data_IF_637322289887
#
_entry.id   IF_637322289887
#
_cell.length_a   1.000
_cell.length_b   1.000
_cell.length_c   1.000
_cell.angle_alpha   90.00
_cell.angle_beta   90.00
_cell.angle_gamma   90.00
#
_symmetry.space_group_name_H-M   'P 1'
#
loop_
_entity.id
_entity.type
_entity.pdbx_description
1 polymer ?
#
# COMPACT_ATOMS: atom_id res chain seq x y z
N UNK A 1 -15.13 0.67 -10.28
CA UNK A 1 -13.90 -0.48 -9.82
C UNK A 1 -12.88 0.31 -8.88
N UNK A 2 -12.50 -0.96 -7.73
CA UNK A 2 -11.51 -0.13 -7.38
C UNK A 2 -9.94 -0.92 -7.71
N UNK A 3 -8.98 -0.28 -6.98
CA UNK A 3 -7.73 0.10 -8.02
C UNK A 3 -7.12 -1.49 -7.87
N UNK A 4 -7.35 -2.47 -6.79
CA UNK A 4 -7.23 -3.43 -7.06
C UNK A 4 -7.87 -4.45 -8.38
N UNK A 5 -9.02 -4.20 -8.82
CA UNK A 5 -9.77 -4.74 -9.69
C UNK A 5 -9.61 -4.24 -10.41
N UNK A 6 -8.62 -2.74 -10.53
CA UNK A 6 -8.01 -2.81 -12.58
C UNK A 6 -6.81 -3.35 -12.21
N UNK A 7 -6.31 -3.51 -11.12
CA UNK A 7 -5.09 -4.41 -11.72
C UNK A 7 -5.05 -5.99 -11.40
N UNK A 8 -5.75 -6.06 -11.31
CA UNK A 8 -6.37 -7.85 -11.63
C UNK A 8 -6.40 -7.93 -14.01
N UNK A 9 -6.89 -6.91 -13.74
CA UNK A 9 -7.14 -6.76 -15.69
C UNK A 9 -6.04 -6.72 -16.35
N UNK A 10 -4.84 -6.16 -15.61
CA UNK A 10 -3.62 -6.18 -16.28
C UNK A 10 -3.05 -7.32 -16.64
N UNK A 11 -2.25 -8.22 -18.33
CA UNK A 11 -2.34 -8.73 -18.51
C UNK A 11 -0.91 -9.05 -19.00
N UNK A 12 0.15 -8.87 -18.22
CA UNK A 12 2.14 -8.34 -18.67
C UNK A 12 2.19 -9.91 -19.46
N UNK A 13 1.79 -10.74 -19.71
CA UNK A 13 1.98 -11.81 -20.73
C UNK A 13 1.43 -11.52 -22.26
N UNK A 14 0.16 -10.51 -22.44
CA UNK A 14 -0.24 -9.89 -23.89
C UNK A 14 0.70 -9.41 -24.41
N UNK A 15 1.20 -9.73 -25.49
CA UNK A 15 2.37 -9.46 -26.04
C UNK A 15 1.85 -8.21 -27.16
N UNK A 16 0.61 -8.33 -27.47
CA UNK A 16 -0.13 -7.17 -28.53
C UNK A 16 -0.33 -5.86 -27.79
N UNK A 17 -0.05 -5.96 -26.13
CA UNK A 17 -0.44 -4.24 -25.89
C UNK A 17 0.76 -4.07 -24.36
N UNK A 18 1.52 -3.04 -24.38
CA UNK A 18 2.72 -2.85 -23.11
C UNK A 18 1.61 -3.08 -21.88
N UNK A 19 2.12 -3.10 -20.59
CA UNK A 19 1.45 -2.91 -19.54
C UNK A 19 1.54 -1.59 -19.33
N UNK A 20 2.13 -0.66 -19.78
CA UNK A 20 1.68 0.95 -19.82
C UNK A 20 0.50 1.18 -20.46
N UNK A 21 0.43 0.71 -22.40
CA UNK A 21 -0.90 0.98 -23.03
C UNK A 21 -2.46 0.19 -22.18
N UNK A 22 -2.20 -0.49 -21.48
CA UNK A 22 -2.96 -1.42 -21.07
C UNK A 22 -3.37 -0.80 -19.66
N UNK A 23 -2.63 -0.01 -18.82
CA UNK A 23 -3.19 0.65 -17.69
C UNK A 23 -3.55 2.10 -18.25
N UNK A 24 -3.17 2.76 -19.17
CA UNK A 24 -4.34 3.44 -19.52
C UNK A 24 -5.47 3.06 -20.22
N UNK A 25 -5.72 2.28 -20.79
CA UNK A 25 -7.03 1.67 -21.49
C UNK A 25 -8.16 1.35 -20.07
N UNK A 26 -7.50 1.21 -19.11
CA UNK A 26 -8.51 0.99 -17.77
C UNK A 26 -7.99 1.92 -16.47
N UNK A 27 -7.77 3.44 -17.32
CA UNK A 27 -7.31 4.52 -16.62
C UNK A 27 -6.96 3.74 -15.09
N UNK A 28 -5.95 2.88 -15.10
CA UNK A 28 -5.25 2.40 -13.85
C UNK A 28 -4.04 3.89 -13.65
N UNK A 29 -3.47 4.20 -12.60
CA UNK A 29 -2.59 4.96 -12.56
C UNK A 29 -1.14 3.94 -12.56
N UNK A 30 0.06 4.28 -13.82
CA UNK A 30 1.00 3.32 -13.26
C UNK A 30 1.90 2.98 -12.44
N UNK A 31 1.79 4.27 -11.68
CA UNK A 31 2.48 4.01 -10.14
C UNK A 31 1.76 2.52 -9.32
N UNK A 32 0.24 2.89 -9.35
CA UNK A 32 -0.16 1.90 -8.82
C UNK A 32 -0.45 0.69 -8.73
N UNK A 33 -0.11 0.15 -10.66
CA UNK A 33 0.49 -1.26 -10.86
C UNK A 33 1.45 -1.78 -10.47
N UNK A 34 2.93 -1.17 -9.95
CA UNK A 34 3.82 -1.71 -9.43
C UNK A 34 3.67 -1.55 -8.19
N UNK A 35 2.73 -1.02 -7.27
CA UNK A 35 2.91 -0.32 -6.12
C UNK A 35 2.37 -1.97 -5.39
N UNK A 36 3.63 -2.18 -4.59
CA UNK A 36 3.28 -3.35 -3.81
C UNK A 36 3.53 -2.92 -1.55
N UNK A 37 2.64 -3.10 -1.34
CA UNK A 37 2.48 -2.85 0.29
C UNK A 37 3.48 -3.51 0.61
N UNK A 38 4.15 -3.13 1.29
CA UNK A 38 5.03 -3.71 2.13
C UNK A 38 4.27 -3.86 3.63
N UNK A 39 3.80 -4.99 3.90
CA UNK A 39 3.38 -4.75 5.14
C UNK A 39 4.07 -4.14 6.54
N UNK A 40 3.49 -4.39 7.31
CA UNK A 40 3.98 -3.72 8.58
C UNK A 40 4.21 -4.95 9.83
N UNK A 41 5.58 -4.12 10.56
CA UNK A 41 5.73 -5.51 11.18
C UNK A 41 4.55 -5.18 12.18
N UNK A 42 4.47 -6.60 13.33
CA UNK A 42 3.85 -6.49 14.23
C UNK A 42 4.43 -5.45 15.19
N UNK A 43 5.69 -5.17 15.36
CA UNK A 43 5.90 -4.19 16.53
C UNK A 43 5.00 -2.23 15.92
N UNK A 44 5.12 -1.91 14.82
CA UNK A 44 4.54 -0.80 14.50
C UNK A 44 3.42 -1.03 14.18
N UNK A 45 2.43 -2.25 14.01
CA UNK A 45 1.23 -2.17 14.26
C UNK A 45 0.82 -1.90 15.76
N UNK A 46 1.28 -2.60 16.72
CA UNK A 46 1.13 -2.45 18.19
C UNK A 46 0.91 -0.57 18.24
N UNK A 47 2.24 -0.46 18.07
CA UNK A 47 2.92 1.15 17.50
C UNK A 47 1.73 2.18 17.73
N UNK A 48 1.54 1.90 16.31
CA UNK A 48 0.06 2.36 15.89
C UNK A 48 -1.04 2.25 16.43
N UNK A 49 -1.26 1.39 17.36
CA UNK A 49 -2.45 0.86 17.80
C UNK A 49 -2.28 1.79 19.41
N UNK A 50 -1.18 2.12 19.79
CA UNK A 50 -0.69 2.83 20.41
C UNK A 50 -1.03 4.46 20.48
N UNK A 51 -0.88 4.22 19.49
CA UNK A 51 -0.44 6.24 18.95
C UNK A 51 -2.11 6.13 18.64
N UNK A 52 -3.13 5.32 18.17
CA UNK A 52 -4.44 5.84 18.12
C UNK A 52 -4.95 5.95 18.97
N UNK A 53 -4.95 4.87 20.27
CA UNK A 53 -5.41 4.66 21.33
C UNK A 53 -5.12 6.12 22.07
N UNK A 54 -4.27 7.21 22.06
CA UNK A 54 -3.73 7.74 22.69
C UNK A 54 -2.70 7.62 23.98
N UNK A 55 -2.70 6.83 23.70
CA UNK A 55 -1.40 6.02 24.86
C UNK A 55 -0.15 6.73 24.78
N UNK A 56 0.14 7.65 23.38
CA UNK A 56 1.55 7.99 23.61
C UNK A 56 1.88 8.97 24.76
N UNK A 57 1.53 9.29 25.75
CA UNK A 57 1.80 9.85 26.78
C UNK A 57 2.89 9.23 27.66
N UNK A 58 2.41 7.86 28.00
CA UNK A 58 3.44 6.88 28.12
C UNK A 58 4.17 6.59 27.60
N UNK A 59 4.50 6.37 26.46
CA UNK A 59 5.77 5.83 25.99
C UNK A 59 6.72 6.91 25.93
N UNK A 60 6.30 8.37 25.82
CA UNK A 60 7.49 9.33 25.91
C UNK A 60 8.09 9.28 27.28
N UNK A 61 6.95 9.47 28.50
CA UNK A 61 7.50 9.60 29.80
C UNK A 61 8.88 8.51 29.96
N UNK A 62 8.69 7.51 28.99
CA UNK A 62 9.60 6.38 29.20
C UNK A 62 10.68 6.25 28.75
N UNK A 63 10.73 6.89 27.57
CA UNK A 63 12.07 6.92 26.96
C UNK A 63 13.23 7.76 27.39
N UNK A 64 12.70 8.46 28.65
CA UNK A 64 13.66 9.62 29.29
C UNK A 64 14.81 8.77 29.90
N UNK A 65 15.17 7.36 29.77
CA UNK A 65 15.87 7.04 30.85
C UNK A 65 17.39 6.40 30.13
#
# INVERSE_FOLDING_TARGET
>A
MSLDDKRRLVCPSFRKMSVFEQCRVIELPRSSYYFRPKGESLFNQQLMNAIDSGSWTILVMGWSG
#
